data_IF_005643956229
#
_entry.id   IF_005643956229
#
_cell.length_a   1.000
_cell.length_b   1.000
_cell.length_c   1.000
_cell.angle_alpha   90.00
_cell.angle_beta   90.00
_cell.angle_gamma   90.00
#
_symmetry.space_group_name_H-M   'P 1'
#
loop_
_entity.id
_entity.type
_entity.pdbx_description
1 polymer ?
#
# COMPACT_ATOMS: atom_id res chain seq x y z
N UNK A 1 2.73 18.97 -11.68
CA UNK A 1 3.13 20.19 -11.49
C UNK A 1 1.54 20.51 -10.44
N UNK A 2 1.35 20.12 -9.31
CA UNK A 2 -0.43 20.41 -8.63
C UNK A 2 -0.50 22.03 -9.05
N UNK A 3 -1.45 22.26 -8.29
CA UNK A 3 -1.52 23.86 -8.78
C UNK A 3 -1.01 24.48 -7.69
N UNK A 4 0.16 25.45 -7.74
CA UNK A 4 1.04 25.96 -7.32
C UNK A 4 0.67 26.90 -6.28
N UNK A 5 -0.62 27.28 -6.33
CA UNK A 5 -1.38 28.01 -5.02
C UNK A 5 -2.04 27.34 -4.44
N UNK A 6 -2.70 26.21 -4.75
CA UNK A 6 -3.73 25.22 -4.37
C UNK A 6 -3.63 25.31 -2.44
N UNK A 7 -2.43 25.27 -1.94
CA UNK A 7 -2.27 25.20 -0.52
C UNK A 7 -3.12 26.38 0.10
N UNK A 8 -3.15 27.50 -0.56
CA UNK A 8 -3.52 28.81 -0.47
C UNK A 8 -4.98 29.25 0.00
N UNK A 9 -5.40 28.25 -1.68
CA UNK A 9 -7.12 28.50 -1.35
C UNK A 9 -7.67 26.92 -1.38
N UNK A 10 -7.19 25.94 -0.84
CA UNK A 10 -8.00 24.91 -0.44
C UNK A 10 -7.90 24.57 0.55
N UNK A 11 -8.60 24.38 1.46
CA UNK A 11 -8.21 23.88 2.70
C UNK A 11 -7.73 22.24 3.14
N UNK A 12 -6.93 21.58 3.67
CA UNK A 12 -6.55 20.16 4.11
C UNK A 12 -8.20 20.04 4.33
N UNK A 13 -8.39 18.78 3.75
CA UNK A 13 -9.33 17.40 4.41
C UNK A 13 -8.85 16.36 4.14
N UNK A 14 -9.38 15.38 5.14
CA UNK A 14 -8.84 14.29 5.13
C UNK A 14 -10.12 13.44 4.99
N UNK A 15 -10.08 11.27 5.06
CA UNK A 15 -11.86 10.80 5.24
C UNK A 15 -12.12 11.09 6.37
N UNK A 16 -13.70 11.42 6.24
CA UNK A 16 -14.66 11.25 6.74
C UNK A 16 -15.08 10.35 7.69
N UNK A 17 -15.41 10.20 9.12
CA UNK A 17 -15.88 8.76 9.65
C UNK A 17 -17.19 9.01 9.93
N UNK A 18 -17.96 7.07 9.73
CA UNK A 18 -19.17 7.40 10.54
C UNK A 18 -19.07 8.17 11.42
N UNK A 19 -21.03 8.40 12.24
CA UNK A 19 -21.31 8.88 12.85
C UNK A 19 -20.55 8.23 14.08
N UNK A 20 -20.64 8.53 15.34
CA UNK A 20 -20.15 7.24 16.30
C UNK A 20 -21.00 6.70 16.98
N UNK A 21 -22.39 6.98 16.91
CA UNK A 21 -23.65 6.61 17.18
C UNK A 21 -23.56 4.99 15.97
N UNK A 22 -23.24 4.75 14.96
CA UNK A 22 -23.09 4.07 14.01
C UNK A 22 -21.68 3.04 14.20
N UNK A 23 -20.43 3.75 14.42
CA UNK A 23 -19.42 2.80 14.49
C UNK A 23 -19.43 1.59 15.75
N UNK A 24 -19.73 2.27 16.78
CA UNK A 24 -19.48 1.65 18.24
C UNK A 24 -20.26 0.44 18.04
N UNK A 25 -21.56 0.09 16.57
CA UNK A 25 -21.71 -0.72 16.91
C UNK A 25 -21.41 -2.76 15.76
N UNK A 26 -20.50 -1.83 15.48
CA UNK A 26 -19.86 -2.73 14.44
C UNK A 26 -18.16 -2.73 14.74
N UNK A 27 -17.20 -3.40 13.76
CA UNK A 27 -16.09 -3.75 13.96
C UNK A 27 -15.58 -3.71 12.55
N UNK A 28 -16.07 -3.54 11.90
CA UNK A 28 -15.98 -3.40 10.28
C UNK A 28 -15.22 -1.38 10.12
N UNK A 29 -14.35 -1.38 9.19
CA UNK A 29 -14.07 -0.24 8.98
C UNK A 29 -14.97 1.05 8.74
N UNK A 30 -14.78 2.03 9.06
CA UNK A 30 -15.79 3.52 9.36
C UNK A 30 -15.43 4.67 8.59
N UNK A 31 -14.51 4.30 8.00
CA UNK A 31 -13.64 5.60 7.23
C UNK A 31 -14.16 5.70 6.01
N UNK A 32 -14.91 6.75 5.42
CA UNK A 32 -15.87 7.51 4.73
C UNK A 32 -15.22 7.91 3.49
N UNK A 33 -15.04 6.98 2.49
CA UNK A 33 -13.93 7.66 1.16
C UNK A 33 -14.50 8.81 0.43
N UNK A 34 -13.62 9.49 0.09
CA UNK A 34 -13.61 11.18 -0.28
C UNK A 34 -14.18 10.81 -1.96
N UNK A 35 -14.88 11.47 -2.91
CA UNK A 35 -15.38 11.08 -4.05
C UNK A 35 -13.69 11.78 -5.26
N UNK A 36 -14.11 11.32 -5.82
CA UNK A 36 -12.54 11.67 -7.16
C UNK A 36 -12.42 13.24 -6.91
N UNK A 37 -13.71 13.92 -6.89
CA UNK A 37 -13.30 15.26 -7.30
C UNK A 37 -12.62 16.16 -6.13
N UNK A 38 -12.94 15.63 -4.99
CA UNK A 38 -12.66 15.46 -3.30
C UNK A 38 -11.05 15.37 -3.45
N UNK A 39 -11.02 14.27 -3.89
CA UNK A 39 -9.47 13.96 -3.62
C UNK A 39 -8.35 14.39 -4.54
N UNK A 40 -8.80 15.12 -5.95
CA UNK A 40 -8.29 15.58 -6.96
C UNK A 40 -7.63 16.81 -6.38
N UNK A 41 -8.95 17.36 -5.54
CA UNK A 41 -9.07 18.98 -4.83
C UNK A 41 -7.67 19.04 -3.98
N UNK A 42 -7.73 17.91 -2.92
CA UNK A 42 -6.72 17.84 -1.89
C UNK A 42 -5.30 17.25 -2.53
N UNK A 43 -5.17 16.73 -3.82
CA UNK A 43 -3.86 16.73 -4.46
C UNK A 43 -3.34 18.00 -5.17
N UNK A 44 -4.24 19.04 -5.56
CA UNK A 44 -3.79 19.95 -5.82
C UNK A 44 -2.88 21.14 -4.91
N UNK A 45 -3.37 20.23 -3.13
CA UNK A 45 -2.44 21.33 -2.80
C UNK A 45 -0.94 20.80 -2.88
N UNK A 46 -0.57 19.61 -3.36
CA UNK A 46 0.83 19.92 -3.44
C UNK A 46 1.30 20.83 -4.83
N UNK A 47 2.08 21.48 -3.95
CA UNK A 47 2.89 22.81 -4.79
C UNK A 47 4.37 22.34 -5.56
N UNK A 48 4.62 21.17 -5.02
CA UNK A 48 5.75 20.80 -5.90
C UNK A 48 7.42 21.41 -5.51
N UNK A 49 7.18 21.13 -4.21
CA UNK A 49 8.38 22.32 -3.46
C UNK A 49 9.80 22.01 -3.90
N UNK A 50 9.92 21.77 -4.88
CA UNK A 50 11.31 21.97 -5.41
C UNK A 50 12.45 20.71 -4.55
N UNK A 51 12.09 20.23 -3.47
CA UNK A 51 13.06 19.54 -2.33
C UNK A 51 11.79 18.93 -1.65
N UNK A 52 11.80 17.71 -2.11
CA UNK A 52 10.44 16.95 -1.98
C UNK A 52 10.28 15.95 -0.52
N UNK A 53 10.45 16.44 1.05
CA UNK A 53 11.10 15.84 2.01
C UNK A 53 10.25 14.79 2.47
N UNK A 54 8.90 14.83 1.94
CA UNK A 54 7.69 13.91 2.07
C UNK A 54 8.43 12.84 0.98
N UNK A 55 9.20 12.18 0.40
CA UNK A 55 9.25 11.14 -0.05
C UNK A 55 11.32 11.02 0.19
N UNK A 56 11.77 11.71 0.85
CA UNK A 56 13.20 11.73 1.55
C UNK A 56 13.31 10.94 2.20
N UNK A 57 14.70 11.04 2.95
CA UNK A 57 15.65 9.83 4.09
C UNK A 57 14.27 10.42 5.25
N UNK A 58 13.59 10.83 4.98
CA UNK A 58 12.95 11.77 6.57
C UNK A 58 11.70 11.29 6.25
N UNK A 59 11.17 11.26 4.91
CA UNK A 59 9.93 11.18 4.81
C UNK A 59 9.15 9.97 4.45
N UNK A 60 9.06 9.72 3.09
CA UNK A 60 8.48 7.69 3.24
C UNK A 60 9.29 6.93 3.18
N UNK A 61 9.70 6.00 3.77
CA UNK A 61 10.73 5.47 3.74
C UNK A 61 10.86 4.07 2.24
N UNK A 62 10.19 4.24 1.51
CA UNK A 62 9.91 3.18 0.67
C UNK A 62 10.04 4.16 -0.81
N UNK A 63 10.66 5.63 -0.90
CA UNK A 63 10.30 6.57 -1.70
C UNK A 63 9.37 6.79 -2.39
N UNK A 64 7.87 7.09 -2.05
CA UNK A 64 6.73 7.35 -3.05
C UNK A 64 7.19 8.49 -3.33
N UNK A 65 6.95 8.52 -5.14
CA UNK A 65 6.94 9.73 -6.09
C UNK A 65 5.35 10.60 -5.39
N UNK A 66 5.49 11.32 -4.60
CA UNK A 66 4.58 11.92 -3.63
C UNK A 66 3.96 12.85 -4.40
N UNK A 67 4.60 14.13 -5.19
CA UNK A 67 4.59 14.97 -5.85
C UNK A 67 4.15 14.47 -7.28
N UNK A 68 5.00 13.69 -8.02
CA UNK A 68 4.43 13.43 -9.29
C UNK A 68 2.93 12.94 -9.35
N UNK A 69 2.73 11.83 -8.41
CA UNK A 69 1.22 11.22 -8.42
C UNK A 69 0.01 12.17 -7.94
N UNK A 70 0.58 13.04 -6.88
CA UNK A 70 -0.19 13.95 -6.64
C UNK A 70 -0.68 15.14 -7.86
N UNK A 71 -0.24 15.10 -8.54
CA UNK A 71 0.19 15.54 -10.23
C UNK A 71 -1.15 15.29 -10.61
N UNK A 72 -1.15 14.43 -11.08
CA UNK A 72 -1.52 13.75 -11.74
C UNK A 72 -3.11 13.58 -11.52
N UNK A 73 -3.08 12.80 -10.25
CA UNK A 73 -4.40 12.96 -9.39
C UNK A 73 -5.18 14.15 -9.83
N UNK A 74 -4.81 15.52 -9.50
CA UNK A 74 -4.89 16.74 -9.79
C UNK A 74 -5.50 17.00 -11.28
N UNK A 75 -5.20 16.48 -11.56
CA UNK A 75 -5.13 16.61 -13.36
C UNK A 75 -6.21 15.38 -13.97
N UNK A 76 -6.71 14.38 -13.00
CA UNK A 76 -7.48 13.58 -13.23
C UNK A 76 -7.04 12.33 -13.99
N UNK A 77 -5.31 12.11 -14.24
CA UNK A 77 -5.19 10.87 -14.87
C UNK A 77 -5.11 9.91 -14.11
N UNK A 78 -5.72 9.63 -13.71
CA UNK A 78 -6.28 8.62 -12.54
C UNK A 78 -4.89 6.89 -12.94
N UNK A 79 -5.07 6.98 -14.22
CA UNK A 79 -4.15 5.39 -14.45
C UNK A 79 -2.64 5.50 -14.45
N UNK A 80 -2.21 7.01 -15.19
CA UNK A 80 -0.55 7.09 -14.37
C UNK A 80 -0.70 7.45 -13.20
N UNK A 81 -1.64 7.76 -11.80
CA UNK A 81 -0.90 8.08 -10.93
C UNK A 81 -1.12 6.70 -10.08
N UNK A 82 -1.99 5.58 -10.89
CA UNK A 82 -1.88 4.15 -10.23
C UNK A 82 -0.79 3.57 -10.69
N UNK A 83 -0.43 3.70 -11.90
CA UNK A 83 1.26 3.32 -12.46
C UNK A 83 1.89 3.89 -11.52
N UNK A 84 2.08 5.06 -11.18
CA UNK A 84 3.24 5.83 -10.61
C UNK A 84 3.48 4.99 -9.32
N UNK A 85 2.36 5.01 -8.37
CA UNK A 85 2.21 4.61 -6.96
C UNK A 85 2.76 3.72 -6.78
N UNK A 86 2.04 2.36 -8.18
CA UNK A 86 2.80 0.95 -7.53
C UNK A 86 4.33 0.94 -8.30
N UNK A 87 4.92 1.80 -8.93
CA UNK A 87 6.21 1.84 -9.12
C UNK A 87 7.28 1.53 -8.16
N UNK A 88 6.78 2.41 -6.63
CA UNK A 88 7.07 2.15 -5.54
C UNK A 88 6.89 1.11 -4.05
N UNK A 89 5.27 1.41 -4.58
CA UNK A 89 4.59 0.73 -3.47
C UNK A 89 3.94 -0.33 -4.23
N UNK A 90 4.18 -2.05 -3.48
CA UNK A 90 3.66 -2.94 -3.86
C UNK A 90 1.83 -2.74 -3.43
N UNK A 91 2.07 -2.29 -2.36
CA UNK A 91 0.36 -3.04 -1.67
C UNK A 91 0.26 -1.19 -1.18
N UNK A 92 -0.81 -0.35 -1.67
CA UNK A 92 -0.77 0.91 -1.30
C UNK A 92 -2.31 1.25 -0.71
N UNK A 93 -2.82 -0.27 -0.63
CA UNK A 93 -4.52 -0.36 -0.19
C UNK A 93 -3.71 -0.56 1.77
N UNK A 94 -2.97 -0.68 1.75
CA UNK A 94 -2.25 -1.60 3.39
C UNK A 94 -1.84 0.11 3.69
N UNK A 95 -0.70 0.76 3.20
CA UNK A 95 -0.46 1.81 3.45
C UNK A 95 -0.98 3.16 3.40
N UNK A 96 -1.99 3.20 2.46
CA UNK A 96 -2.60 4.47 3.00
C UNK A 96 -4.12 4.06 3.59
N UNK A 97 -4.49 3.08 4.27
CA UNK A 97 -5.43 2.67 5.77
C UNK A 97 -4.51 2.90 7.04
N UNK A 98 -3.16 2.17 7.42
CA UNK A 98 -2.43 2.02 8.26
C UNK A 98 -0.57 2.49 8.47
N UNK A 99 -0.43 3.24 7.42
CA UNK A 99 0.88 3.94 7.75
C UNK A 99 0.85 4.91 8.43
N UNK A 100 1.63 5.58 9.43
CA UNK A 100 1.21 6.37 10.30
C UNK A 100 2.12 7.63 9.52
N UNK A 101 2.13 7.78 8.59
CA UNK A 101 2.02 8.83 7.20
C UNK A 101 3.30 9.64 7.45
N UNK A 102 4.22 9.06 7.95
CA UNK A 102 5.69 10.16 7.62
C UNK A 102 5.82 10.95 7.25
N UNK A 103 5.30 10.58 5.93
CA UNK A 103 5.70 11.49 4.54
C UNK A 103 4.52 12.98 4.56
N UNK A 104 3.49 12.98 5.60
CA UNK A 104 3.05 14.20 6.01
C UNK A 104 3.34 15.34 7.14
N UNK A 105 4.42 14.13 7.91
CA UNK A 105 5.45 15.10 8.78
C UNK A 105 6.33 15.68 8.17
N UNK A 106 6.89 15.25 7.28
CA UNK A 106 8.00 15.71 6.23
C UNK A 106 7.58 16.38 5.35
N UNK A 107 6.06 17.10 5.44
CA UNK A 107 6.01 18.14 3.83
C UNK A 107 5.86 19.40 4.86
N UNK A 108 6.64 19.87 3.43
CA UNK A 108 7.04 21.71 3.87
C UNK A 108 6.15 22.20 3.98
N UNK A 109 4.48 22.08 3.41
CA UNK A 109 3.17 22.92 4.40
C UNK A 109 3.14 22.14 5.76
N UNK A 110 3.89 21.27 6.30
CA UNK A 110 3.46 21.38 7.56
C UNK A 110 4.02 21.98 9.16
N UNK A 111 4.94 22.82 8.15
CA UNK A 111 5.68 24.08 8.81
C UNK A 111 4.30 24.80 9.47
N UNK A 112 3.57 24.92 8.61
CA UNK A 112 1.97 25.81 9.22
C UNK A 112 1.04 24.59 9.95
N UNK A 113 1.71 23.52 9.83
CA UNK A 113 0.60 22.19 10.61
C UNK A 113 -0.30 21.64 9.56
N UNK A 114 -0.30 22.24 8.20
CA UNK A 114 -1.41 22.08 7.24
C UNK A 114 -0.85 21.00 6.15
N UNK A 115 -0.06 20.31 6.02
CA UNK A 115 0.39 19.66 5.32
C UNK A 115 -0.64 18.72 4.38
N UNK A 116 0.00 18.59 3.31
CA UNK A 116 -0.87 17.63 2.25
C UNK A 116 -1.52 16.37 2.90
N UNK A 117 -2.98 16.01 2.19
CA UNK A 117 -3.22 15.06 2.50
C UNK A 117 -2.54 13.28 2.10
N UNK A 118 -1.59 13.26 2.31
CA UNK A 118 -1.31 12.50 1.23
C UNK A 118 -1.42 11.20 1.64
N UNK A 119 -1.62 10.66 2.76
CA UNK A 119 -2.03 9.47 2.77
C UNK A 119 -3.88 8.93 2.44
N UNK A 120 -4.35 9.93 2.49
CA UNK A 120 -5.80 10.34 2.07
C UNK A 120 -5.87 9.72 0.09
N UNK A 121 -4.90 10.40 -0.03
CA UNK A 121 -4.71 10.36 -1.81
C UNK A 121 -3.63 9.44 -2.09
N UNK A 122 -3.25 8.71 -1.68
CA UNK A 122 -2.61 7.49 -1.25
C UNK A 122 -3.86 6.33 -1.35
N UNK A 123 -4.63 6.01 -0.41
CA UNK A 123 -5.72 5.35 -0.42
C UNK A 123 -6.98 5.38 -1.42
N UNK A 124 -6.87 6.56 -1.74
CA UNK A 124 -7.88 6.65 -3.30
C UNK A 124 -7.42 6.01 -4.37
N UNK A 125 -6.19 6.21 -4.48
CA UNK A 125 -5.07 5.97 -5.81
C UNK A 125 -5.53 4.52 -5.71
N UNK A 126 -5.15 3.50 -4.54
CA UNK A 126 -5.05 2.07 -4.01
C UNK A 126 -6.47 1.56 -4.67
N UNK A 127 -7.39 2.23 -3.88
CA UNK A 127 -9.15 1.86 -4.24
C UNK A 127 -9.47 1.69 -5.74
N UNK A 128 -9.27 3.24 -6.00
CA UNK A 128 -9.64 3.33 -7.53
C UNK A 128 -8.92 2.23 -9.01
N UNK A 129 -7.51 1.55 -8.17
CA UNK A 129 -6.51 0.66 -8.94
C UNK A 129 -7.35 -0.51 -8.96
N UNK A 130 -8.44 -0.90 -7.63
CA UNK A 130 -9.05 -2.27 -7.55
C UNK A 130 -10.47 -2.15 -8.33
N UNK A 131 -11.15 -0.65 -7.70
CA UNK A 131 -12.30 -0.92 -8.74
C UNK A 131 -12.10 -0.65 -10.57
N UNK A 132 -11.44 0.38 -10.84
CA UNK A 132 -11.23 0.05 -12.39
C UNK A 132 -10.24 -1.55 -12.92
N UNK A 133 -10.16 -2.09 -11.98
CA UNK A 133 -9.07 -3.60 -12.40
C UNK A 133 -7.41 -3.84 -12.75
N UNK A 134 -7.33 -2.38 -12.86
CA UNK A 134 -6.05 -2.29 -12.75
C UNK A 134 -4.89 -2.76 -11.85
N UNK A 135 -5.18 -3.54 -10.58
CA UNK A 135 -4.96 -4.80 -9.63
C UNK A 135 -5.67 -6.11 -10.36
N UNK A 136 -4.52 -6.73 -10.86
CA UNK A 136 -4.99 -8.12 -11.54
C UNK A 136 -3.19 -8.70 -11.33
N UNK A 137 -3.69 -10.27 -11.54
CA UNK A 137 -2.18 -11.11 -11.46
C UNK A 137 -1.65 -10.74 -12.79
N UNK A 138 -0.33 -10.33 -12.61
CA UNK A 138 0.46 -10.23 -13.60
C UNK A 138 2.13 -11.73 -13.70
N UNK A 139 1.28 -12.75 -14.08
CA UNK A 139 2.38 -13.41 -14.10
C UNK A 139 3.63 -13.12 -14.87
N UNK A 140 4.74 -13.41 -14.57
CA UNK A 140 6.19 -13.39 -15.12
C UNK A 140 6.10 -14.39 -16.77
N UNK A 141 6.18 -13.32 -17.80
CA UNK A 141 6.55 -13.55 -19.12
C UNK A 141 7.28 -15.11 -19.72
N UNK A 142 8.84 -14.88 -18.45
CA UNK A 142 9.92 -15.92 -18.29
C UNK A 142 10.09 -16.30 -16.74
N UNK A 143 10.59 -17.76 -16.58
CA UNK A 143 10.87 -18.40 -15.43
C UNK A 143 11.97 -18.38 -15.43
N UNK A 144 12.87 -17.94 -14.57
CA UNK A 144 14.21 -18.13 -14.35
C UNK A 144 14.81 -19.30 -13.57
N UNK A 145 14.14 -20.15 -12.93
CA UNK A 145 14.26 -21.57 -13.24
C UNK A 145 14.87 -21.87 -11.58
N UNK A 146 15.33 -20.70 -10.76
CA UNK A 146 15.26 -20.56 -9.28
C UNK A 146 14.07 -20.64 -8.03
N UNK A 147 14.25 -21.05 -7.65
CA UNK A 147 13.50 -21.61 -6.07
C UNK A 147 13.71 -20.67 -5.22
N UNK A 148 12.54 -19.93 -4.52
CA UNK A 148 13.23 -18.75 -3.35
C UNK A 148 12.10 -19.00 -2.23
N UNK A 149 12.60 -19.11 -1.07
CA UNK A 149 12.03 -19.34 0.18
C UNK A 149 11.91 -17.92 0.67
N UNK A 150 10.38 -17.15 0.69
CA UNK A 150 10.25 -16.58 1.98
C UNK A 150 9.69 -17.02 3.16
N UNK A 151 10.43 -16.27 4.61
CA UNK A 151 10.10 -16.24 5.90
C UNK A 151 9.24 -15.51 6.23
N UNK A 152 8.26 -15.85 6.63
CA UNK A 152 6.68 -14.93 7.08
C UNK A 152 6.11 -13.94 6.11
N UNK A 153 4.60 -13.88 6.04
CA UNK A 153 4.12 -13.46 5.58
C UNK A 153 3.33 -11.90 5.74
N UNK A 154 3.83 -11.48 6.70
CA UNK A 154 4.27 -9.97 7.19
C UNK A 154 4.62 -8.58 5.48
N UNK A 155 3.85 -7.86 5.58
CA UNK A 155 4.12 -6.65 4.44
C UNK A 155 5.21 -6.75 4.05
N UNK A 156 6.43 -6.90 4.65
CA UNK A 156 7.76 -6.98 4.12
C UNK A 156 7.86 -8.20 3.37
N UNK A 157 7.74 -9.61 3.86
CA UNK A 157 7.54 -10.82 2.68
C UNK A 157 6.82 -10.95 1.59
N UNK A 158 5.86 -10.48 1.82
CA UNK A 158 5.04 -10.29 1.01
C UNK A 158 5.37 -9.43 -0.44
N UNK A 159 5.38 -8.20 -0.05
CA UNK A 159 6.16 -7.10 -0.98
C UNK A 159 7.59 -7.95 -1.62
N UNK A 160 8.45 -8.60 -0.70
CA UNK A 160 9.66 -9.41 -1.73
C UNK A 160 9.43 -10.56 -2.03
N UNK A 161 8.15 -11.55 -1.30
CA UNK A 161 7.52 -12.63 -2.66
C UNK A 161 6.81 -12.24 -3.55
N UNK A 162 6.04 -11.18 -3.97
CA UNK A 162 5.70 -10.55 -5.00
C UNK A 162 6.85 -9.91 -6.42
N UNK A 163 7.66 -9.23 -5.89
CA UNK A 163 9.06 -8.64 -6.97
C UNK A 163 9.56 -9.63 -7.34
N UNK A 164 9.82 -11.06 -6.13
CA UNK A 164 10.54 -12.29 -7.02
C UNK A 164 9.55 -12.91 -8.00
N UNK A 165 8.30 -13.38 -7.60
CA UNK A 165 7.31 -13.90 -8.14
C UNK A 165 7.57 -13.48 -9.57
N UNK A 166 7.31 -11.71 -9.29
CA UNK A 166 6.71 -10.83 -11.07
C UNK A 166 8.41 -10.93 -11.67
N UNK A 167 9.75 -10.92 -11.20
CA UNK A 167 11.06 -11.44 -11.60
C UNK A 167 11.41 -12.71 -12.08
N UNK A 168 9.96 -13.92 -12.17
CA UNK A 168 9.87 -15.19 -12.74
C UNK A 168 10.91 -15.96 -11.72
N UNK A 169 11.10 -15.90 -10.87
CA UNK A 169 11.67 -16.70 -9.44
C UNK A 169 10.10 -17.49 -9.30
N UNK A 170 10.49 -19.20 -8.76
CA UNK A 170 9.30 -20.21 -7.88
C UNK A 170 9.36 -19.54 -6.36
N UNK A 171 8.66 -18.85 -6.18
CA UNK A 171 8.43 -18.13 -4.61
C UNK A 171 7.76 -18.84 -3.86
N UNK A 172 8.17 -19.59 -2.78
CA UNK A 172 7.77 -20.21 -1.62
C UNK A 172 7.23 -19.19 -0.58
N UNK A 173 6.43 -18.77 0.14
CA UNK A 173 6.10 -17.86 1.17
C UNK A 173 5.92 -18.87 2.38
N UNK A 174 6.89 -18.98 3.29
CA UNK A 174 6.13 -20.06 4.61
C UNK A 174 6.02 -19.32 5.63
N UNK A 175 4.62 -19.60 6.53
CA UNK A 175 4.19 -18.53 7.39
C UNK A 175 3.72 -19.54 8.61
N UNK A 176 4.38 -19.10 10.06
CA UNK A 176 3.80 -20.12 11.15
C UNK A 176 2.34 -19.97 11.33
N UNK A 177 1.39 -19.15 11.18
CA UNK A 177 0.26 -19.16 11.40
C UNK A 177 -0.77 -19.58 10.15
N UNK A 178 -1.85 -19.53 10.69
CA UNK A 178 -2.90 -20.62 10.28
C UNK A 178 -3.55 -19.68 8.40
N UNK A 179 -2.95 -18.06 8.49
CA UNK A 179 -3.59 -17.66 7.28
C UNK A 179 -2.13 -16.58 7.11
N UNK A 180 -2.08 -16.04 6.02
CA UNK A 180 -0.98 -15.23 5.53
C UNK A 180 -1.36 -13.58 5.86
N UNK A 181 -0.46 -13.04 6.15
CA UNK A 181 -0.70 -11.58 6.47
C UNK A 181 -0.03 -10.97 7.52
N UNK A 182 0.61 -11.72 8.76
CA UNK A 182 1.04 -11.30 9.71
C UNK A 182 0.23 -10.16 10.29
N UNK A 183 1.24 -9.23 11.15
CA UNK A 183 0.73 -8.55 12.30
C UNK A 183 -0.88 -7.28 11.25
N UNK A 184 -0.66 -7.27 10.19
CA UNK A 184 -1.95 -6.91 9.53
C UNK A 184 -3.24 -7.53 9.67
N UNK A 185 -3.33 -9.02 9.43
CA UNK A 185 -3.95 -9.89 10.12
C UNK A 185 -4.61 -10.33 11.29
N UNK A 186 -3.26 -10.30 12.17
CA UNK A 186 -3.30 -10.75 13.70
C UNK A 186 -3.49 -9.93 14.51
N UNK A 187 -2.96 -8.69 14.08
CA UNK A 187 -2.68 -7.36 15.16
C UNK A 187 -3.15 -6.05 14.90
N UNK A 188 -4.09 -5.73 13.91
CA UNK A 188 -4.73 -4.58 13.41
C UNK A 188 -6.09 -5.40 13.43
N UNK A 189 -6.79 -3.95 14.21
CA UNK A 189 -8.57 -4.42 14.28
C UNK A 189 -9.28 -4.16 12.55
N UNK A 190 -10.55 -4.95 12.31
CA UNK A 190 -10.88 -4.89 11.20
C UNK A 190 -11.04 -2.79 11.04
N UNK A 191 -12.04 -2.32 12.24
CA UNK A 191 -12.37 -0.60 12.25
C UNK A 191 -10.92 -0.18 11.37
N UNK A 192 -9.25 -0.54 10.83
CA UNK A 192 -8.62 -0.06 10.53
C UNK A 192 -7.92 -0.16 8.94
N UNK A 193 -8.56 -1.69 8.88
CA UNK A 193 -8.19 -2.58 8.05
C UNK A 193 -9.14 -3.89 8.08
N UNK A 194 -10.08 -3.87 6.73
CA UNK A 194 -10.67 -5.48 6.78
C UNK A 194 -9.98 -6.28 6.15
N UNK A 195 -10.14 -7.38 6.45
CA UNK A 195 -9.07 -8.49 6.39
C UNK A 195 -9.06 -8.97 4.99
N UNK A 196 -10.60 -8.04 4.16
CA UNK A 196 -10.69 -8.84 2.44
C UNK A 196 -9.43 -8.21 2.02
N UNK A 197 -9.10 -7.17 1.96
CA UNK A 197 -8.10 -6.15 1.33
C UNK A 197 -6.72 -6.70 1.63
N UNK A 198 -6.40 -8.11 2.75
CA UNK A 198 -5.01 -8.82 2.90
C UNK A 198 -5.41 -10.43 1.71
N UNK A 199 -6.69 -10.69 1.65
CA UNK A 199 -7.53 -12.01 1.03
C UNK A 199 -7.20 -11.61 -0.19
N UNK A 200 -7.92 -10.19 -1.00
CA UNK A 200 -7.36 -10.31 -2.22
C UNK A 200 -5.99 -9.93 -2.50
N UNK A 201 -5.32 -9.34 -1.86
CA UNK A 201 -4.05 -9.18 -2.37
C UNK A 201 -3.62 -10.35 -2.44
N UNK A 202 -3.83 -11.42 -1.79
CA UNK A 202 -2.83 -13.07 -1.42
C UNK A 202 -3.54 -13.55 -2.94
N UNK A 203 -4.33 -13.33 -3.36
CA UNK A 203 -5.39 -14.30 -4.84
C UNK A 203 -4.34 -13.65 -5.48
N UNK A 204 -4.19 -12.16 -5.87
CA UNK A 204 -3.29 -11.57 -6.95
C UNK A 204 -2.29 -12.35 -6.83
N UNK A 205 -1.11 -12.30 -5.90
CA UNK A 205 0.19 -12.95 -5.84
C UNK A 205 -0.21 -14.47 -6.09
N UNK A 206 -1.00 -15.21 -5.60
CA UNK A 206 -1.19 -16.59 -5.99
C UNK A 206 -1.64 -16.65 -7.23
N UNK A 207 -2.27 -15.86 -8.11
CA UNK A 207 -2.70 -15.94 -9.55
C UNK A 207 -1.07 -15.53 -10.50
N UNK A 208 -0.29 -14.82 -9.76
CA UNK A 208 1.11 -14.47 -10.27
C UNK A 208 2.28 -15.69 -10.00
N UNK A 209 1.59 -16.77 -9.23
CA UNK A 209 2.57 -17.92 -8.96
C UNK A 209 3.11 -17.61 -7.51
N UNK A 210 3.03 -17.15 -6.73
CA UNK A 210 3.42 -17.34 -5.56
C UNK A 210 2.80 -18.21 -4.37
N UNK A 211 3.24 -19.41 -3.80
CA UNK A 211 3.13 -20.39 -3.32
C UNK A 211 2.94 -19.88 -1.32
N UNK A 212 2.00 -20.21 -0.69
CA UNK A 212 1.57 -19.73 0.08
C UNK A 212 1.86 -21.28 1.13
N UNK A 213 2.56 -21.34 2.35
CA UNK A 213 2.80 -22.55 2.99
C UNK A 213 2.48 -21.98 4.47
N UNK A 214 1.38 -22.14 4.69
CA UNK A 214 0.62 -21.72 6.22
C UNK A 214 1.18 -22.66 7.63
N UNK A 215 1.09 -22.87 8.63
CA UNK A 215 1.11 -23.24 10.02
C UNK A 215 2.31 -24.01 9.45
N UNK A 216 3.61 -23.54 9.05
CA UNK A 216 4.67 -23.78 9.01
C UNK A 216 5.79 -22.55 9.44
N UNK A 217 6.39 -23.04 11.13
CA UNK A 217 7.04 -22.66 11.47
C UNK A 217 8.88 -22.97 11.26
N UNK A 218 9.23 -22.30 10.15
CA UNK A 218 10.79 -22.07 9.52
C UNK A 218 11.82 -22.14 11.21
N UNK A 219 12.15 -23.69 11.39
CA UNK A 219 13.42 -23.98 12.81
C UNK A 219 12.84 -24.47 13.68
N UNK A 220 11.76 -24.62 13.60
CA UNK A 220 10.50 -25.36 14.38
C UNK A 220 10.22 -26.85 13.72
N UNK A 221 9.14 -26.35 13.13
CA UNK A 221 8.51 -27.52 12.40
C UNK A 221 9.49 -27.76 10.73
N UNK A 222 9.96 -27.38 10.69
CA UNK A 222 11.16 -27.11 8.80
C UNK A 222 12.14 -26.85 9.41
N UNK A 223 13.20 -27.77 9.16
CA UNK A 223 14.60 -27.37 9.58
C UNK A 223 15.06 -26.57 8.63
N UNK A 224 15.70 -25.58 8.77
CA UNK A 224 16.53 -24.57 7.92
C UNK A 224 17.72 -25.35 6.88
N UNK A 225 17.96 -26.18 7.34
CA UNK A 225 18.97 -27.42 6.39
C UNK A 225 18.39 -27.65 4.75
N UNK A 226 17.00 -28.21 5.43
CA UNK A 226 15.70 -28.52 4.31
C UNK A 226 15.70 -27.95 3.73
N UNK A 227 15.25 -26.98 4.39
CA UNK A 227 15.31 -25.66 3.20
C UNK A 227 16.11 -24.92 2.34
N UNK A 228 17.11 -25.20 2.97
CA UNK A 228 17.95 -24.58 1.79
C UNK A 228 18.21 -25.75 1.09
N UNK A 229 18.30 -26.97 1.15
CA UNK A 229 18.72 -27.83 0.10
C UNK A 229 17.37 -28.10 -1.03
N UNK A 230 15.97 -27.35 -0.92
CA UNK A 230 14.90 -27.19 -1.59
C UNK A 230 14.66 -26.12 -2.30
N UNK A 231 15.80 -25.15 -2.11
CA UNK A 231 15.67 -23.55 -2.74
C UNK A 231 16.74 -23.24 -2.95
#
# INVERSE_FOLDING_TARGET
MGKVTGFLEIDRQVHKYQPASDRIRHFREFTLPMSDKEVEKQAARCMDCGIPYCHGPTGCPIHNQIPDWNDLVYNGDWDSAIRNLHSTNNFPEFTGRICPAPCEEACTLNLEDIPVAIKTVEQAIADKAYETGHIRPYPPEKKTGKRVAVIGSGPAGMAAAQQLGRAGHDVHVYERESRPGGLMRYGIPDFKIEKHYIDRRIEQMQGEGVSFHCGVNVGVDKPVAELLAEH
#
